data_IF_614217508129
#
_entry.id   IF_614217508129
#
_cell.length_a   1.000
_cell.length_b   1.000
_cell.length_c   1.000
_cell.angle_alpha   90.00
_cell.angle_beta   90.00
_cell.angle_gamma   90.00
#
_symmetry.space_group_name_H-M   'P 1'
#
loop_
_entity.id
_entity.type
_entity.pdbx_description
1 polymer ?
#
# COMPACT_ATOMS: atom_id res chain seq x y z
N UNK A 1 24.18 11.67 59.24
CA UNK A 1 22.86 10.86 59.37
C UNK A 1 22.60 11.75 57.76
N UNK A 2 23.02 10.44 56.89
CA UNK A 2 22.91 10.85 55.21
C UNK A 2 21.57 10.14 55.40
N UNK A 3 20.22 11.13 54.88
CA UNK A 3 18.68 10.99 54.33
C UNK A 3 19.24 9.98 52.83
N UNK A 4 19.17 8.68 52.65
CA UNK A 4 19.12 8.30 51.34
C UNK A 4 17.94 8.55 50.65
N UNK A 5 18.43 9.23 49.99
CA UNK A 5 16.70 9.54 48.49
C UNK A 5 16.56 8.47 48.08
N UNK A 6 15.65 7.85 48.54
CA UNK A 6 14.70 6.71 47.52
C UNK A 6 14.88 7.15 46.41
N UNK A 7 15.33 6.84 45.38
CA UNK A 7 14.70 7.05 44.25
C UNK A 7 13.78 6.49 43.78
N UNK A 8 12.79 6.83 43.63
CA UNK A 8 11.26 6.39 42.66
C UNK A 8 12.21 5.58 41.40
N UNK A 9 12.52 4.40 41.50
CA UNK A 9 12.74 3.66 40.14
C UNK A 9 11.94 4.40 38.71
N UNK A 10 12.51 4.28 37.93
CA UNK A 10 11.57 4.89 36.73
C UNK A 10 10.71 3.78 36.45
N UNK A 11 9.10 3.83 36.50
CA UNK A 11 8.05 2.47 36.44
C UNK A 11 8.64 1.97 34.97
N UNK A 12 8.73 2.70 34.11
CA UNK A 12 9.19 2.06 32.32
C UNK A 12 10.87 1.24 32.65
N UNK A 13 11.56 1.61 33.11
CA UNK A 13 12.78 0.47 33.65
C UNK A 13 11.97 -0.67 34.34
N UNK A 14 11.21 -0.73 35.39
CA UNK A 14 10.98 -1.75 36.50
C UNK A 14 10.15 -2.83 34.85
N UNK A 15 9.44 -2.24 34.30
CA UNK A 15 8.99 -2.65 33.17
C UNK A 15 10.28 -3.45 31.61
N UNK A 16 10.62 -2.98 31.91
CA UNK A 16 12.16 -3.17 31.30
C UNK A 16 12.98 -4.54 31.61
N UNK A 17 13.08 -4.29 33.11
CA UNK A 17 13.67 -5.18 33.92
C UNK A 17 12.97 -6.70 34.08
N UNK A 18 11.41 -6.92 33.67
CA UNK A 18 10.90 -7.95 33.89
C UNK A 18 10.56 -8.39 32.21
N UNK A 19 10.80 -7.76 31.32
CA UNK A 19 10.89 -8.13 29.94
C UNK A 19 11.93 -9.58 29.69
N UNK A 20 11.32 -10.50 29.65
CA UNK A 20 12.45 -11.76 29.37
C UNK A 20 12.21 -12.27 27.83
N UNK A 21 12.81 -12.06 26.97
CA UNK A 21 13.10 -11.93 25.92
C UNK A 21 13.23 -13.68 25.48
N UNK A 22 13.56 -14.43 25.99
CA UNK A 22 13.52 -15.96 26.52
C UNK A 22 12.16 -16.62 25.95
N UNK A 23 10.75 -15.74 26.95
CA UNK A 23 9.99 -15.96 27.63
C UNK A 23 8.91 -14.97 26.63
N UNK A 24 8.84 -14.39 25.36
CA UNK A 24 8.50 -14.00 24.66
C UNK A 24 7.11 -13.60 24.68
N UNK A 25 6.26 -14.47 24.86
CA UNK A 25 4.72 -14.99 24.92
C UNK A 25 4.33 -14.22 26.22
N UNK A 26 4.88 -14.30 27.56
CA UNK A 26 4.93 -14.13 28.68
C UNK A 26 4.96 -12.54 28.94
N UNK A 27 5.66 -12.29 28.33
CA UNK A 27 6.45 -10.79 28.08
C UNK A 27 5.39 -10.33 27.66
N UNK A 28 4.33 -10.21 26.57
CA UNK A 28 3.98 -9.84 25.53
C UNK A 28 2.66 -9.93 27.17
N UNK A 29 1.89 -11.26 27.12
CA UNK A 29 1.28 -11.02 28.39
C UNK A 29 0.82 -10.01 29.49
N UNK A 30 2.23 -9.64 30.05
CA UNK A 30 2.66 -8.62 30.70
C UNK A 30 2.49 -7.64 30.46
N UNK A 31 2.95 -7.01 29.42
CA UNK A 31 2.72 -5.63 29.00
C UNK A 31 1.67 -5.67 28.48
N UNK A 32 0.58 -6.55 27.66
CA UNK A 32 -0.95 -6.39 28.13
C UNK A 32 -1.67 -5.92 29.08
N UNK A 33 -1.00 -6.85 30.29
CA UNK A 33 -1.89 -6.34 31.49
C UNK A 33 -1.21 -5.06 32.58
N UNK A 34 -0.20 -4.00 31.77
CA UNK A 34 0.02 -2.79 32.79
C UNK A 34 -1.02 -1.96 32.63
N UNK A 35 -1.05 -1.12 33.61
CA UNK A 35 -1.54 0.20 33.14
C UNK A 35 -1.70 1.25 31.73
N UNK A 36 -2.07 1.66 31.98
CA UNK A 36 -2.28 2.59 30.45
C UNK A 36 -1.03 3.49 30.20
N UNK A 37 -0.76 4.20 31.11
CA UNK A 37 0.52 5.42 31.58
C UNK A 37 1.99 4.88 31.48
N UNK A 38 1.52 3.50 32.03
CA UNK A 38 2.92 2.99 32.77
C UNK A 38 3.27 2.03 30.81
N UNK A 39 2.00 1.71 30.19
CA UNK A 39 2.39 1.15 28.94
C UNK A 39 3.25 2.08 28.19
N UNK A 40 2.41 3.14 28.03
CA UNK A 40 2.58 4.54 27.01
C UNK A 40 3.89 5.01 27.13
N UNK A 41 4.20 5.32 28.79
CA UNK A 41 6.03 5.45 28.94
C UNK A 41 6.85 4.47 28.95
N UNK A 42 6.48 3.27 28.76
CA UNK A 42 7.38 2.32 28.43
C UNK A 42 7.46 2.15 27.08
N UNK A 43 6.28 2.45 26.18
CA UNK A 43 6.66 2.72 24.57
C UNK A 43 7.66 3.69 24.02
N UNK A 44 7.22 4.86 24.78
CA UNK A 44 7.98 6.10 24.38
C UNK A 44 10.05 5.80 24.80
N UNK A 45 10.07 5.20 25.49
CA UNK A 45 11.14 5.20 26.18
C UNK A 45 12.24 4.26 25.84
N UNK A 46 11.50 2.36 25.19
CA UNK A 46 11.64 1.25 25.13
C UNK A 46 11.04 0.59 23.62
N UNK A 47 10.69 1.53 22.58
CA UNK A 47 10.04 1.56 21.43
C UNK A 47 10.40 0.64 20.82
N UNK A 48 12.21 -0.02 20.56
CA UNK A 48 12.62 -0.96 20.19
C UNK A 48 12.19 -2.49 20.72
N UNK A 49 11.81 -2.73 22.00
CA UNK A 49 11.77 -3.80 22.26
C UNK A 49 10.14 -4.20 22.08
N UNK A 50 9.07 -3.34 22.33
CA UNK A 50 8.03 -3.12 21.01
C UNK A 50 8.10 -3.21 20.11
N UNK A 51 8.65 -2.88 18.96
CA UNK A 51 8.38 -3.37 17.46
C UNK A 51 9.56 -4.43 17.52
N UNK A 52 10.32 -4.92 18.48
CA UNK A 52 10.88 -6.46 17.89
C UNK A 52 9.83 -7.44 18.73
N UNK A 53 9.16 -7.49 19.44
CA UNK A 53 8.22 -8.23 19.91
C UNK A 53 6.98 -8.14 19.48
N UNK A 54 6.47 -7.06 18.67
CA UNK A 54 5.33 -6.54 17.60
C UNK A 54 5.60 -7.47 16.15
N UNK A 55 6.89 -7.69 16.02
CA UNK A 55 7.47 -8.49 14.57
C UNK A 55 7.48 -10.03 14.64
N UNK A 56 7.62 -10.20 16.44
CA UNK A 56 8.44 -11.72 16.56
C UNK A 56 6.92 -13.09 16.59
N UNK A 57 6.11 -12.06 17.43
CA UNK A 57 4.45 -12.46 18.29
C UNK A 57 3.87 -12.97 17.12
N UNK A 58 2.92 -13.96 17.62
CA UNK A 58 1.65 -14.39 16.57
C UNK A 58 1.02 -13.12 16.36
N UNK A 59 -0.25 -13.42 15.55
CA UNK A 59 -1.32 -11.78 15.21
C UNK A 59 -1.84 -11.66 16.46
N UNK A 60 -2.48 -12.97 17.14
CA UNK A 60 -3.43 -12.18 17.97
C UNK A 60 -2.59 -11.78 19.13
N UNK A 61 -1.28 -11.95 19.73
CA UNK A 61 -0.67 -11.36 20.78
C UNK A 61 -0.53 -9.92 20.52
N UNK A 62 0.13 -9.60 19.05
CA UNK A 62 -0.12 -8.33 18.54
C UNK A 62 -1.13 -7.97 18.37
N UNK A 63 -1.88 -8.13 18.14
CA UNK A 63 -3.48 -7.06 18.37
C UNK A 63 -3.47 -6.99 19.13
N UNK A 64 -3.40 -8.18 19.95
CA UNK A 64 -4.36 -7.61 22.01
C UNK A 64 -3.18 -6.66 22.31
N UNK A 65 -1.79 -6.55 22.17
CA UNK A 65 -0.74 -5.38 22.28
C UNK A 65 -1.21 -4.30 22.15
N UNK A 66 -1.36 -4.25 20.55
CA UNK A 66 -1.31 -2.84 19.84
C UNK A 66 -2.88 -2.13 20.00
N UNK A 67 -3.85 -3.34 20.50
CA UNK A 67 -4.78 -2.28 20.64
C UNK A 67 -4.97 -1.71 22.36
N UNK A 68 -3.80 -1.67 23.07
CA UNK A 68 -3.67 -1.45 24.27
C UNK A 68 -2.78 0.15 23.63
N UNK A 69 -2.38 0.65 22.54
CA UNK A 69 -2.06 1.53 22.73
C UNK A 69 -2.39 2.40 21.81
N UNK A 70 -2.42 4.29 21.99
CA UNK A 70 -2.90 4.92 21.62
C UNK A 70 -1.90 5.25 20.00
N UNK A 71 -3.03 6.43 19.08
CA UNK A 71 -2.01 6.42 17.96
C UNK A 71 -0.77 7.15 18.32
N UNK A 72 -0.92 7.57 18.98
CA UNK A 72 0.45 8.59 19.18
C UNK A 72 1.68 7.66 19.66
N UNK A 73 1.67 6.94 20.70
CA UNK A 73 2.20 5.95 20.60
C UNK A 73 2.77 4.74 19.70
N UNK A 74 1.85 4.47 18.38
CA UNK A 74 1.99 3.69 17.24
C UNK A 74 2.47 4.70 16.13
N UNK A 75 2.55 5.87 16.25
CA UNK A 75 3.64 7.06 15.55
C UNK A 75 5.28 6.97 16.39
N UNK A 76 4.91 7.01 17.48
CA UNK A 76 6.15 6.87 17.69
C UNK A 76 7.16 5.65 17.63
N UNK A 77 6.56 4.68 17.43
CA UNK A 77 6.94 3.38 17.32
C UNK A 77 7.04 2.74 15.73
N UNK A 78 6.26 3.74 14.50
CA UNK A 78 6.43 4.02 13.19
C UNK A 78 7.69 4.58 12.82
N UNK A 79 7.96 5.74 13.46
CA UNK A 79 8.76 6.63 13.31
C UNK A 79 10.54 6.40 13.63
N UNK A 80 9.82 5.50 14.96
CA UNK A 80 11.56 4.63 15.55
C UNK A 80 11.91 3.64 14.66
N UNK A 81 11.10 2.96 14.14
CA UNK A 81 11.56 1.48 13.31
C UNK A 81 11.87 1.99 11.75
N UNK A 82 11.49 3.55 11.36
CA UNK A 82 11.82 3.48 10.30
C UNK A 82 12.95 4.41 10.24
N UNK A 83 13.19 4.90 11.65
CA UNK A 83 15.08 5.53 12.12
C UNK A 83 15.97 4.01 12.04
N UNK A 84 15.45 3.50 12.37
CA UNK A 84 16.25 2.18 12.57
C UNK A 84 16.30 1.29 11.18
N UNK A 85 15.57 1.55 10.19
CA UNK A 85 15.55 0.77 9.04
C UNK A 85 16.58 1.73 8.32
N UNK A 86 16.28 3.01 8.30
CA UNK A 86 17.15 3.81 7.44
C UNK A 86 18.58 4.16 7.72
N UNK A 87 18.84 3.87 9.04
CA UNK A 87 20.14 3.62 9.55
C UNK A 87 20.51 2.28 8.66
N UNK A 88 20.17 1.52 9.04
CA UNK A 88 20.69 -0.05 8.82
C UNK A 88 20.86 0.16 7.19
N UNK A 89 19.97 0.79 6.35
CA UNK A 89 20.45 0.84 5.38
C UNK A 89 21.13 1.59 4.55
N UNK A 90 21.47 3.16 5.59
CA UNK A 90 22.72 3.91 5.23
C UNK A 90 23.82 2.96 5.40
N UNK A 91 24.14 2.09 6.32
CA UNK A 91 24.89 0.93 6.62
C UNK A 91 25.42 0.31 4.99
N UNK A 92 24.66 -0.05 4.46
CA UNK A 92 24.46 -1.45 3.05
C UNK A 92 24.61 -0.04 1.95
N UNK A 93 24.38 1.07 2.34
CA UNK A 93 25.15 2.01 0.88
C UNK A 93 26.13 1.66 0.24
N UNK A 94 27.21 1.28 0.93
CA UNK A 94 28.59 1.85 0.56
C UNK A 94 29.18 3.19 -0.05
N UNK A 95 30.32 3.07 -0.72
CA UNK A 95 30.58 4.95 -1.36
C UNK A 95 29.78 5.54 -2.24
N UNK A 96 28.26 5.41 -2.33
CA UNK A 96 27.08 6.49 -2.57
C UNK A 96 26.55 7.54 -1.56
N UNK A 97 27.91 8.44 -2.09
CA UNK A 97 27.61 9.58 -1.18
C UNK A 97 25.97 10.45 -1.25
N UNK A 98 25.75 10.25 -2.50
CA UNK A 98 24.41 10.92 -2.68
C UNK A 98 23.07 10.64 -2.02
N UNK A 99 23.21 9.11 -2.24
CA UNK A 99 21.96 8.29 -1.83
C UNK A 99 22.44 8.51 0.11
N UNK A 100 23.38 8.59 0.36
CA UNK A 100 23.39 9.09 1.62
C UNK A 100 22.78 10.41 1.95
N UNK A 101 23.78 11.07 1.51
CA UNK A 101 22.67 12.61 2.09
C UNK A 101 21.43 12.72 1.85
N UNK A 102 20.63 11.82 0.95
CA UNK A 102 19.21 11.99 0.59
C UNK A 102 18.92 11.29 1.90
N UNK A 103 19.24 10.10 2.39
CA UNK A 103 18.20 9.75 3.50
C UNK A 103 18.21 10.21 5.10
N UNK A 104 19.63 10.82 4.98
CA UNK A 104 20.22 11.82 6.29
C UNK A 104 19.34 12.49 6.07
N UNK A 105 19.04 13.46 5.06
CA UNK A 105 18.00 14.77 5.01
C UNK A 105 16.70 14.28 5.06
N UNK A 106 16.37 12.86 4.68
CA UNK A 106 15.12 12.27 4.88
C UNK A 106 15.09 12.36 6.65
N UNK A 107 15.54 11.90 7.11
CA UNK A 107 15.79 11.49 8.43
C UNK A 107 15.82 12.75 9.12
N UNK A 108 16.19 13.66 9.30
CA UNK A 108 16.19 15.21 9.43
C UNK A 108 14.78 15.81 9.10
N UNK A 109 14.49 15.43 8.44
CA UNK A 109 12.94 15.74 7.77
C UNK A 109 12.10 15.30 8.56
N UNK A 110 11.78 13.73 8.89
CA UNK A 110 11.15 13.48 10.04
C UNK A 110 11.09 13.42 11.20
N UNK A 111 12.34 14.24 12.21
CA UNK A 111 12.55 14.77 13.22
C UNK A 111 12.41 16.73 13.10
N UNK A 112 12.25 17.01 11.92
CA UNK A 112 12.03 18.67 11.73
C UNK A 112 10.54 18.90 11.49
N UNK A 113 10.10 17.88 11.17
CA UNK A 113 8.40 18.06 10.41
C UNK A 113 7.27 17.32 11.54
N UNK A 114 8.10 16.59 12.67
CA UNK A 114 7.25 16.43 13.96
C UNK A 114 6.22 17.51 14.51
N UNK A 115 5.11 17.14 14.29
CA UNK A 115 4.32 18.27 14.98
C UNK A 115 3.68 19.36 13.63
N UNK A 116 4.70 19.05 12.45
CA UNK A 116 3.81 20.12 11.50
C UNK A 116 2.86 19.25 10.53
N UNK A 117 2.08 19.88 10.48
CA UNK A 117 0.87 19.57 9.20
C UNK A 117 0.97 19.24 7.85
N UNK A 118 1.94 20.48 7.32
CA UNK A 118 2.20 20.76 5.89
C UNK A 118 4.11 20.52 5.65
N UNK A 119 3.68 19.87 4.97
CA UNK A 119 5.13 19.63 4.19
C UNK A 119 5.55 21.00 3.34
N UNK A 120 6.84 21.48 3.45
CA UNK A 120 6.74 23.14 2.41
C UNK A 120 7.36 22.34 1.29
N UNK A 121 7.19 22.65 0.34
CA UNK A 121 7.22 22.61 -1.45
C UNK A 121 8.59 21.92 -1.86
N UNK A 122 9.52 22.74 -1.45
CA UNK A 122 10.80 22.55 -1.41
C UNK A 122 11.61 21.06 -0.60
N UNK A 123 10.75 20.44 0.15
CA UNK A 123 11.32 19.16 0.76
C UNK A 123 10.36 18.28 -0.06
N UNK A 124 9.37 18.34 -0.26
CA UNK A 124 9.09 17.33 -1.34
C UNK A 124 9.12 16.82 -2.31
N UNK A 125 10.29 17.43 -3.27
CA UNK A 125 11.38 16.56 -3.94
C UNK A 125 12.02 15.34 -2.67
N UNK A 126 12.59 15.96 -1.75
CA UNK A 126 13.83 15.14 -0.79
C UNK A 126 13.31 14.10 -0.40
N UNK A 127 11.71 14.01 -0.17
CA UNK A 127 10.78 12.86 0.31
C UNK A 127 10.73 12.20 -0.69
N UNK A 128 10.66 12.75 -1.84
CA UNK A 128 10.27 11.84 -3.12
C UNK A 128 11.72 10.25 -3.24
N UNK A 129 12.95 11.31 -3.35
CA UNK A 129 14.25 10.86 -4.08
C UNK A 129 14.33 9.53 -2.91
N UNK A 130 14.46 10.01 -1.59
CA UNK A 130 14.67 9.32 -0.77
C UNK A 130 13.42 8.02 -0.79
N UNK A 131 12.28 8.16 -0.76
CA UNK A 131 11.19 7.15 -0.44
C UNK A 131 11.30 6.19 -2.31
N UNK A 132 11.80 6.43 -2.85
CA UNK A 132 12.66 5.78 -4.29
C UNK A 132 13.73 4.82 -3.67
N UNK A 133 14.59 5.66 -2.84
CA UNK A 133 15.80 5.03 -2.66
C UNK A 133 15.49 3.60 -1.77
N UNK A 134 14.71 4.57 -0.69
CA UNK A 134 14.37 3.27 0.28
C UNK A 134 13.28 2.04 -0.80
N UNK A 135 12.90 2.35 -1.46
CA UNK A 135 11.71 1.21 -2.55
C UNK A 135 12.50 0.09 -3.12
N UNK A 136 13.80 0.97 -3.66
CA UNK A 136 14.65 -0.13 -4.28
C UNK A 136 15.46 -0.74 -3.42
N UNK A 137 16.02 -0.08 -2.23
CA UNK A 137 16.21 -1.04 -1.50
C UNK A 137 15.42 -2.32 -0.84
N UNK A 138 14.52 -1.94 -0.69
CA UNK A 138 13.35 -3.35 -0.11
C UNK A 138 13.24 -3.96 -0.97
N UNK A 139 13.27 -3.90 -2.56
CA UNK A 139 13.01 -5.12 -3.30
C UNK A 139 14.11 -5.82 -3.54
N UNK A 140 15.67 -4.93 -3.64
CA UNK A 140 16.53 -6.16 -3.67
C UNK A 140 16.63 -6.97 -2.30
N UNK A 141 16.27 -6.34 -1.06
CA UNK A 141 16.45 -7.04 0.22
C UNK A 141 15.36 -8.28 0.08
N UNK A 142 14.20 -8.38 0.03
CA UNK A 142 13.31 -8.98 -0.39
C UNK A 142 12.99 -8.89 1.16
N UNK A 143 12.43 -8.10 2.19
CA UNK A 143 11.96 -8.36 3.02
C UNK A 143 11.08 -6.72 3.98
N UNK A 144 10.01 -7.94 3.79
CA UNK A 144 8.65 -6.49 4.39
C UNK A 144 9.08 -6.42 6.01
N UNK A 145 8.55 -4.95 6.16
CA UNK A 145 8.36 -4.50 7.46
C UNK A 145 7.42 -4.38 7.52
N UNK A 146 7.47 -3.80 9.12
CA UNK A 146 5.68 -3.19 9.76
C UNK A 146 4.57 -4.20 9.92
N UNK A 147 5.19 -5.81 9.43
CA UNK A 147 4.32 -6.63 9.04
C UNK A 147 3.10 -6.71 9.82
N UNK A 148 3.59 -6.05 11.58
CA UNK A 148 2.46 -5.67 12.58
C UNK A 148 1.01 -4.83 11.99
N UNK A 149 1.59 -4.08 11.12
CA UNK A 149 0.55 -3.39 10.92
C UNK A 149 -0.55 -3.77 9.53
N UNK A 150 -0.66 -5.28 9.20
CA UNK A 150 -1.39 -6.05 8.36
C UNK A 150 -2.60 -6.09 9.53
N UNK A 151 -2.37 -6.16 10.87
CA UNK A 151 -3.16 -7.41 11.04
C UNK A 151 -4.48 -6.42 11.92
N UNK A 152 -4.21 -4.83 12.50
CA UNK A 152 -5.20 -4.02 12.25
C UNK A 152 -6.11 -4.07 11.27
N UNK A 153 -7.30 -3.45 11.81
CA UNK A 153 -8.74 -3.53 10.49
C UNK A 153 -8.53 -2.43 9.86
N UNK A 154 -9.08 -2.36 8.61
CA UNK A 154 -8.89 -1.15 7.56
C UNK A 154 -9.29 0.16 8.58
N UNK A 155 -10.43 0.07 9.33
CA UNK A 155 -11.02 1.57 9.75
C UNK A 155 -9.28 2.05 10.92
N UNK A 156 -9.01 0.84 11.62
CA UNK A 156 -7.75 1.51 12.36
C UNK A 156 -7.10 2.07 11.60
N UNK A 157 -6.23 1.28 10.58
CA UNK A 157 -5.35 1.82 10.28
C UNK A 157 -5.46 3.44 8.89
N UNK A 158 -6.64 3.33 8.81
CA UNK A 158 -7.05 4.93 8.16
C UNK A 158 -7.15 5.78 9.47
N UNK A 159 -7.16 5.35 10.52
CA UNK A 159 -7.13 6.53 11.95
C UNK A 159 -5.96 6.59 12.10
N UNK A 160 -5.00 5.37 11.69
CA UNK A 160 -3.56 5.72 12.48
C UNK A 160 -2.64 6.89 11.26
N UNK A 161 -2.89 6.28 10.08
CA UNK A 161 -2.41 7.20 8.63
C UNK A 161 -2.83 8.60 8.64
N UNK A 162 -4.07 8.70 8.95
CA UNK A 162 -4.47 10.55 8.83
C UNK A 162 -3.73 11.15 9.71
N UNK A 163 -4.21 10.36 11.27
CA UNK A 163 -3.10 11.00 12.48
C UNK A 163 -2.04 10.97 11.94
N UNK A 164 -0.66 10.34 11.34
CA UNK A 164 0.55 10.69 11.01
C UNK A 164 0.06 11.42 9.88
N UNK A 165 -0.56 11.38 8.83
CA UNK A 165 -0.63 12.65 7.85
C UNK A 165 -0.87 14.48 8.93
N UNK A 166 -1.38 14.26 9.76
CA UNK A 166 -2.05 15.56 10.64
C UNK A 166 -0.21 15.77 11.80
N UNK A 167 0.25 14.59 11.75
CA UNK A 167 1.43 14.87 13.33
C UNK A 167 2.70 14.46 12.89
N UNK A 168 2.86 13.86 11.30
CA UNK A 168 4.09 13.60 10.73
C UNK A 168 3.97 13.46 9.78
N UNK A 169 3.86 13.88 8.47
CA UNK A 169 3.14 13.32 7.63
C UNK A 169 4.64 12.70 6.58
N UNK A 170 5.81 12.96 6.59
CA UNK A 170 7.21 11.99 6.30
C UNK A 170 6.67 10.80 6.83
N UNK A 171 6.38 10.38 8.05
CA UNK A 171 6.52 8.57 8.12
C UNK A 171 5.72 7.58 7.17
N UNK A 172 4.64 8.55 6.84
CA UNK A 172 3.28 7.89 6.20
C UNK A 172 4.33 7.33 4.38
N UNK A 173 6.04 7.84 4.04
CA UNK A 173 6.07 7.99 2.60
C UNK A 173 7.23 6.41 3.55
N UNK A 174 7.73 6.76 4.43
CA UNK A 174 8.66 5.73 4.92
C UNK A 174 8.03 4.31 4.98
N UNK A 175 6.86 4.60 5.50
CA UNK A 175 5.48 2.96 5.20
C UNK A 175 5.80 2.88 4.03
N UNK A 176 5.31 3.45 3.20
CA UNK A 176 4.84 2.85 1.32
C UNK A 176 6.07 2.31 0.92
N UNK A 177 7.16 2.50 1.56
CA UNK A 177 8.54 1.68 0.99
C UNK A 177 8.88 0.09 1.42
N UNK A 178 8.52 0.02 2.82
CA UNK A 178 8.92 -1.49 3.26
C UNK A 178 7.50 -2.23 3.47
N UNK A 179 6.33 -1.43 3.70
CA UNK A 179 5.04 -2.07 3.90
C UNK A 179 4.13 -3.05 3.00
N UNK A 180 3.29 -3.72 3.06
CA UNK A 180 2.95 -4.54 2.51
C UNK A 180 1.68 -3.47 1.46
N UNK A 181 1.39 -3.94 0.02
CA UNK A 181 0.83 -3.34 -0.99
C UNK A 181 -0.48 -2.91 -0.15
N UNK A 182 -1.12 -3.72 0.81
CA UNK A 182 -2.57 -3.70 1.74
C UNK A 182 -2.16 -1.89 2.07
N UNK A 183 -1.26 -1.88 3.13
CA UNK A 183 -0.76 -0.71 3.79
C UNK A 183 -0.29 0.25 2.69
N UNK A 184 0.21 -0.06 2.07
CA UNK A 184 0.40 1.08 0.83
C UNK A 184 -0.49 2.08 0.13
N UNK A 185 -1.75 1.01 -0.28
CA UNK A 185 -2.84 1.26 -0.62
C UNK A 185 -3.87 2.31 0.21
N UNK A 186 -4.02 2.04 1.62
CA UNK A 186 -4.60 2.46 2.84
C UNK A 186 -3.98 3.65 2.67
N UNK A 187 -2.50 4.16 3.06
CA UNK A 187 -1.92 5.10 2.74
C UNK A 187 -2.04 6.00 1.65
N UNK A 188 -1.87 5.32 0.19
CA UNK A 188 -2.18 6.26 -1.15
C UNK A 188 -4.34 6.67 -0.99
N UNK A 189 -4.56 6.13 -0.20
CA UNK A 189 -6.32 6.17 -0.14
C UNK A 189 -6.06 7.88 0.43
N UNK A 190 -5.88 7.86 1.69
CA UNK A 190 -5.50 8.64 3.01
C UNK A 190 -5.11 9.78 2.12
N UNK A 191 -4.22 9.70 1.76
CA UNK A 191 -3.29 11.01 0.70
C UNK A 191 -4.42 11.16 -0.05
N UNK A 192 -4.71 10.65 -1.24
CA UNK A 192 -5.45 11.03 -2.38
C UNK A 192 -7.03 11.67 -1.67
N UNK A 193 -7.49 11.52 -0.96
CA UNK A 193 -8.65 12.21 0.28
C UNK A 193 -8.38 13.56 0.99
N UNK A 194 -7.46 13.27 1.56
CA UNK A 194 -7.15 14.50 2.65
C UNK A 194 -6.21 15.36 2.33
N UNK A 195 -5.03 15.07 1.95
CA UNK A 195 -3.81 15.98 1.11
C UNK A 195 -3.47 15.56 -0.05
N UNK A 196 -4.11 15.62 -1.15
CA UNK A 196 -3.81 15.03 -2.54
C UNK A 196 -2.51 15.75 -3.08
N UNK A 197 -2.51 17.12 -2.49
CA UNK A 197 -0.99 17.56 -3.15
C UNK A 197 -0.11 17.22 -2.49
N UNK A 198 -0.05 15.95 -1.20
CA UNK A 198 1.22 14.77 -0.96
C UNK A 198 1.65 14.00 -1.98
N UNK A 199 0.96 13.55 -2.95
CA UNK A 199 0.85 12.64 -3.79
C UNK A 199 1.95 13.09 -4.92
N UNK A 200 2.64 14.08 -5.28
CA UNK A 200 3.84 14.43 -6.05
C UNK A 200 5.14 13.92 -5.21
N UNK A 201 4.74 13.86 -3.60
CA UNK A 201 5.95 13.14 -2.91
C UNK A 201 6.25 11.11 -3.07
N UNK A 202 5.26 10.37 -4.00
CA UNK A 202 5.28 9.34 -3.96
C UNK A 202 5.98 8.98 -5.09
N UNK A 203 7.36 7.97 -5.31
CA UNK A 203 7.04 7.40 -6.35
C UNK A 203 6.49 6.93 -7.49
N UNK A 204 6.48 6.93 -8.62
CA UNK A 204 5.58 6.55 -9.55
C UNK A 204 5.21 5.00 -9.56
N UNK A 205 6.42 4.14 -9.13
CA UNK A 205 6.54 2.99 -9.14
C UNK A 205 5.59 2.57 -7.81
N UNK A 206 5.09 3.34 -6.61
CA UNK A 206 4.44 2.68 -5.33
C UNK A 206 3.27 3.09 -5.58
N UNK A 207 2.78 3.06 -6.89
CA UNK A 207 1.32 3.77 -6.98
C UNK A 207 0.55 2.38 -7.83
N UNK A 208 -0.30 2.06 -6.85
CA UNK A 208 -1.03 0.82 -7.57
C UNK A 208 -2.70 1.24 -8.04
N UNK A 209 -2.97 0.46 -9.56
CA UNK A 209 -4.10 0.59 -10.29
C UNK A 209 -5.00 0.38 -9.56
N UNK A 210 -5.39 -0.34 -8.53
CA UNK A 210 -6.40 -0.30 -7.16
C UNK A 210 -7.40 0.15 -7.26
N UNK A 211 -6.38 1.94 -6.69
CA UNK A 211 -7.21 3.10 -6.36
C UNK A 211 -7.13 3.84 -7.73
N UNK A 212 -7.37 3.48 -9.16
CA UNK A 212 -7.39 4.05 -9.88
C UNK A 212 -9.05 4.57 -10.16
N UNK A 213 -9.87 4.71 -9.86
CA UNK A 213 -10.94 5.75 -9.81
C UNK A 213 -10.56 6.89 -9.05
N UNK A 214 -10.36 6.40 -7.53
CA UNK A 214 -9.83 7.61 -6.38
C UNK A 214 -8.87 8.56 -7.74
N UNK A 215 -8.38 8.17 -8.22
CA UNK A 215 -7.04 8.81 -8.58
C UNK A 215 -7.54 10.00 -10.11
N UNK A 216 -8.79 9.59 -10.72
CA UNK A 216 -9.61 10.36 -11.77
C UNK A 216 -10.24 11.59 -11.47
N UNK A 217 -11.02 11.32 -9.94
CA UNK A 217 -10.97 12.83 -9.34
C UNK A 217 -10.08 13.67 -9.70
N UNK A 218 -10.58 15.09 -10.50
CA UNK A 218 -10.23 15.80 -10.83
C UNK A 218 -8.94 16.73 -9.61
N UNK A 219 -9.58 16.62 -8.38
CA UNK A 219 -9.13 17.00 -7.60
C UNK A 219 -8.12 16.29 -6.70
N UNK A 220 -8.11 15.26 -7.33
CA UNK A 220 -6.82 14.12 -7.17
C UNK A 220 -5.78 14.42 -8.19
N UNK A 221 -6.00 14.15 -9.51
CA UNK A 221 -5.42 13.68 -10.66
C UNK A 221 -4.55 14.78 -11.08
N UNK A 222 -4.97 15.96 -10.89
CA UNK A 222 -4.15 16.99 -11.32
C UNK A 222 -2.21 17.00 -10.15
N UNK A 223 -2.47 16.45 -9.13
CA UNK A 223 -1.39 16.52 -8.28
C UNK A 223 -0.82 14.69 -8.68
N UNK A 224 -1.18 13.79 -9.46
CA UNK A 224 -0.37 12.93 -9.77
C UNK A 224 0.82 13.06 -10.51
N UNK A 225 2.21 12.46 -10.39
CA UNK A 225 3.38 12.06 -11.31
C UNK A 225 2.39 12.11 -12.89
N UNK A 226 3.21 12.36 -13.64
CA UNK A 226 2.36 12.63 -15.04
C UNK A 226 2.85 11.23 -15.98
N UNK A 227 3.54 10.68 -15.43
CA UNK A 227 3.86 9.03 -15.60
C UNK A 227 2.37 8.39 -15.33
N UNK A 228 2.21 8.47 -13.80
CA UNK A 228 0.92 7.87 -13.34
C UNK A 228 -0.47 8.24 -13.94
N UNK A 229 -0.54 9.61 -14.03
CA UNK A 229 -1.40 10.46 -14.65
C UNK A 229 -1.94 9.55 -16.31
N UNK A 230 -0.67 8.95 -17.22
CA UNK A 230 -0.80 8.54 -18.50
C UNK A 230 -1.55 7.09 -18.06
N UNK A 231 -1.12 5.96 -17.18
CA UNK A 231 -1.13 5.30 -16.50
C UNK A 231 -2.90 4.86 -16.38
N UNK A 232 -3.04 5.84 -15.29
CA UNK A 232 -4.61 5.71 -15.05
C UNK A 232 -5.48 5.96 -16.24
N UNK A 233 -5.25 7.31 -17.25
CA UNK A 233 -6.09 7.65 -18.49
C UNK A 233 -6.31 6.44 -19.23
N UNK A 234 -5.16 6.01 -19.44
CA UNK A 234 -4.99 4.49 -20.36
C UNK A 234 -5.88 3.51 -19.79
N UNK A 235 -5.85 3.23 -18.29
CA UNK A 235 -6.19 1.87 -17.74
C UNK A 235 -7.70 2.46 -18.07
N UNK A 236 -8.49 3.75 -17.88
CA UNK A 236 -9.70 4.19 -17.54
C UNK A 236 -10.43 3.84 -18.85
N UNK A 237 -9.74 4.41 -19.79
CA UNK A 237 -9.75 4.31 -21.09
C UNK A 237 -10.44 2.88 -21.47
N UNK A 238 -9.44 1.67 -21.18
CA UNK A 238 -9.61 0.17 -21.19
C UNK A 238 -10.82 -0.48 -20.30
N UNK A 239 -11.11 0.40 -19.40
CA UNK A 239 -12.15 0.20 -18.87
C UNK A 239 -13.60 0.31 -19.45
N UNK A 240 -13.85 1.75 -19.89
CA UNK A 240 -14.74 1.87 -20.87
C UNK A 240 -14.98 1.13 -21.68
N UNK A 241 -14.10 1.02 -22.81
CA UNK A 241 -14.09 0.19 -24.09
C UNK A 241 -14.25 -1.44 -23.60
N UNK A 242 -14.00 -1.57 -22.66
CA UNK A 242 -14.64 -3.18 -21.84
C UNK A 242 -15.99 -2.81 -21.46
N UNK A 243 -16.66 -2.43 -20.98
CA UNK A 243 -18.17 -1.61 -20.69
C UNK A 243 -18.88 -1.37 -22.14
N UNK A 244 -18.62 -0.92 -22.76
CA UNK A 244 -18.91 -0.77 -24.46
C UNK A 244 -19.17 -2.07 -24.97
N UNK A 245 -17.83 -2.68 -25.00
CA UNK A 245 -17.73 -4.14 -25.94
C UNK A 245 -18.79 -5.18 -25.05
N UNK A 246 -18.81 -5.10 -23.80
CA UNK A 246 -19.67 -5.75 -23.11
C UNK A 246 -21.22 -6.06 -23.01
N UNK A 247 -21.35 -4.46 -23.23
CA UNK A 247 -22.92 -4.28 -23.50
C UNK A 247 -23.27 -4.65 -24.81
N UNK A 248 -22.50 -4.04 -25.74
CA UNK A 248 -22.60 -4.55 -27.16
C UNK A 248 -23.01 -6.09 -27.63
N UNK A 249 -22.08 -7.28 -26.19
CA UNK A 249 -22.68 -8.39 -26.77
C UNK A 249 -23.36 -8.84 -26.27
N UNK A 250 -24.07 -8.46 -24.76
CA UNK A 250 -25.25 -8.37 -24.30
C UNK A 250 -26.78 -8.32 -24.43
N UNK A 251 -26.47 -6.87 -25.41
CA UNK A 251 -27.61 -6.72 -26.81
C UNK A 251 -27.62 -7.52 -27.79
N UNK A 252 -26.57 -8.15 -28.48
CA UNK A 252 -26.68 -8.78 -29.13
C UNK A 252 -27.43 -10.17 -29.18
N UNK A 253 -27.06 -10.60 -27.60
CA UNK A 253 -27.07 -11.95 -26.78
C UNK A 253 -29.02 -11.96 -26.90
N UNK A 254 -29.37 -10.61 -26.78
CA UNK A 254 -30.31 -10.34 -25.87
C UNK A 254 -30.90 -10.38 -24.27
N UNK A 255 -29.43 -10.26 -23.41
CA UNK A 255 -29.33 -10.17 -21.87
C UNK A 255 -29.78 -9.30 -21.51
N UNK A 256 -30.38 -9.49 -20.61
CA UNK A 256 -30.61 -8.34 -19.60
C UNK A 256 -29.62 -8.00 -18.59
N UNK A 257 -29.06 -6.59 -18.04
CA UNK A 257 -27.81 -6.40 -16.93
C UNK A 257 -27.84 -7.55 -15.98
N UNK A 258 -28.99 -8.00 -15.38
CA UNK A 258 -28.80 -8.97 -14.54
C UNK A 258 -28.91 -10.62 -14.65
N UNK A 259 -28.80 -11.09 -15.79
CA UNK A 259 -29.10 -12.57 -16.66
C UNK A 259 -27.24 -12.59 -16.21
N UNK A 260 -27.16 -14.14 -15.43
CA UNK A 260 -25.67 -14.91 -15.80
C UNK A 260 -25.89 -15.34 -17.35
N UNK A 261 -24.33 -15.18 -17.77
CA UNK A 261 -23.93 -15.87 -18.94
C UNK A 261 -24.10 -16.79 -19.12
N UNK A 262 -24.97 -18.13 -19.41
CA UNK A 262 -24.63 -18.97 -19.74
C UNK A 262 -24.10 -19.58 -21.53
N UNK A 263 -22.52 -19.78 -21.23
CA UNK A 263 -22.05 -19.68 -22.71
C UNK A 263 -22.34 -20.55 -23.49
N UNK A 264 -22.87 -22.38 -22.94
CA UNK A 264 -23.28 -23.29 -23.75
C UNK A 264 -24.61 -23.16 -24.24
N UNK A 265 -25.42 -21.92 -23.46
CA UNK A 265 -26.91 -22.01 -24.12
C UNK A 265 -27.03 -20.90 -25.18
N UNK A 266 -26.61 -20.27 -25.70
CA UNK A 266 -26.51 -19.56 -27.31
C UNK A 266 -26.45 -20.33 -28.55
N UNK A 267 -27.54 -19.86 -29.36
CA UNK A 267 -27.69 -20.23 -30.30
C UNK A 267 -26.59 -19.75 -31.15
N UNK A 268 -25.73 -21.25 -31.92
CA UNK A 268 -24.66 -20.84 -32.30
C UNK A 268 -24.45 -19.73 -33.75
N UNK A 269 -25.96 -19.16 -33.90
CA UNK A 269 -25.91 -17.87 -34.89
C UNK A 269 -25.55 -17.08 -33.79
N UNK A 270 -26.13 -16.46 -33.00
CA UNK A 270 -25.81 -15.47 -31.68
C UNK A 270 -24.39 -15.33 -31.62
N UNK A 271 -23.91 -16.44 -31.23
CA UNK A 271 -22.36 -17.07 -31.41
C UNK A 271 -21.44 -16.14 -32.07
N UNK A 272 -21.62 -16.25 -33.16
CA UNK A 272 -20.65 -16.00 -34.33
C UNK A 272 -21.02 -14.19 -34.61
N UNK A 273 -22.24 -13.89 -34.50
CA UNK A 273 -22.46 -12.33 -34.20
C UNK A 273 -21.50 -11.61 -33.52
N UNK A 274 -21.34 -12.42 -32.05
CA UNK A 274 -20.78 -12.07 -31.06
C UNK A 274 -19.11 -12.07 -31.18
N UNK A 275 -18.53 -13.39 -31.57
CA UNK A 275 -17.07 -13.42 -32.39
C UNK A 275 -17.17 -12.41 -33.31
N UNK A 276 -18.07 -12.07 -34.01
CA UNK A 276 -17.91 -11.19 -35.30
C UNK A 276 -18.01 -9.86 -34.62
N UNK A 277 -18.12 -9.32 -33.24
CA UNK A 277 -18.41 -8.12 -33.28
C UNK A 277 -16.83 -8.16 -32.54
N UNK A 278 -16.56 -8.98 -31.61
CA UNK A 278 -14.88 -8.91 -31.11
C UNK A 278 -14.07 -9.00 -31.24
N UNK A 279 -13.65 -9.58 -33.05
CA UNK A 279 -12.99 -9.61 -34.02
C UNK A 279 -12.55 -8.24 -34.52
N UNK A 280 -14.02 -7.80 -34.66
CA UNK A 280 -13.65 -6.16 -35.39
C UNK A 280 -13.47 -5.27 -34.38
N UNK A 281 -14.19 -5.19 -33.26
CA UNK A 281 -13.61 -4.34 -32.55
C UNK A 281 -12.36 -3.91 -32.16
N UNK A 282 -11.87 -5.75 -31.76
CA UNK A 282 -10.27 -5.93 -31.14
C UNK A 282 -9.47 -5.44 -32.62
N UNK A 283 -9.55 -6.17 -33.90
CA UNK A 283 -8.50 -6.20 -34.88
C UNK A 283 -7.51 -4.63 -34.82
N UNK A 284 -7.92 -3.88 -34.79
CA UNK A 284 -7.16 -2.54 -34.42
C UNK A 284 -6.48 -1.68 -33.19
N UNK A 285 -6.96 -3.07 -32.47
CA UNK A 285 -6.15 -2.46 -30.82
C UNK A 285 -4.35 -3.02 -30.65
N UNK A 286 -3.99 -2.96 -29.70
CA UNK A 286 -2.74 -2.94 -29.46
C UNK A 286 -2.90 -4.65 -29.14
N UNK A 287 -1.66 -5.26 -29.15
CA UNK A 287 -1.90 -7.07 -28.71
C UNK A 287 -2.19 -7.01 -27.25
N UNK A 288 -1.13 -6.02 -26.61
CA UNK A 288 -1.47 -6.65 -25.53
C UNK A 288 -2.92 -5.87 -24.74
N UNK A 289 -3.87 -5.30 -25.12
CA UNK A 289 -5.35 -5.12 -25.18
C UNK A 289 -6.22 -5.87 -25.38
N UNK A 290 -5.81 -6.26 -27.34
CA UNK A 290 -6.50 -7.40 -27.17
C UNK A 290 -6.18 -8.68 -26.20
N UNK A 291 -5.05 -8.92 -25.51
CA UNK A 291 -5.17 -9.92 -24.64
C UNK A 291 -5.94 -9.98 -23.47
N UNK A 292 -5.75 -8.51 -23.08
CA UNK A 292 -6.37 -7.75 -22.09
C UNK A 292 -8.00 -8.33 -22.12
N UNK A 293 -9.19 -7.62 -23.36
CA UNK A 293 -10.01 -7.87 -23.23
C UNK A 293 -10.26 -9.09 -23.32
N UNK A 294 -9.78 -10.06 -24.05
CA UNK A 294 -10.28 -11.58 -24.62
C UNK A 294 -10.08 -12.23 -23.35
N UNK A 295 -9.31 -12.24 -22.15
CA UNK A 295 -8.57 -12.52 -20.68
C UNK A 295 -10.25 -12.71 -20.18
N UNK A 296 -10.79 -11.20 -20.01
CA UNK A 296 -11.70 -10.49 -19.51
C UNK A 296 -13.30 -11.28 -20.09
N UNK A 297 -13.69 -11.16 -20.80
CA UNK A 297 -14.33 -11.95 -21.63
C UNK A 297 -14.56 -13.33 -21.56
N UNK A 298 -13.35 -13.83 -21.37
CA UNK A 298 -13.66 -15.33 -20.85
C UNK A 298 -13.70 -15.76 -19.84
N UNK A 299 -12.87 -14.33 -18.75
CA UNK A 299 -12.90 -15.13 -17.40
C UNK A 299 -14.49 -14.77 -16.43
N UNK A 300 -15.31 -13.65 -17.47
CA UNK A 300 -16.77 -12.88 -17.36
C UNK A 300 -17.59 -14.38 -17.72
N UNK A 301 -17.77 -14.91 -18.83
CA UNK A 301 -17.71 -16.06 -19.36
C UNK A 301 -18.51 -16.04 -20.42
N UNK A 302 -18.33 -14.64 -20.81
CA UNK A 302 -19.30 -14.36 -22.71
C UNK A 302 -18.21 -15.18 -23.72
N UNK A 303 -16.89 -15.35 -23.59
CA UNK A 303 -16.14 -16.47 -24.73
C UNK A 303 -15.79 -18.21 -23.90
N UNK A 304 -16.16 -19.16 -24.82
CA UNK A 304 -15.15 -20.45 -24.29
C UNK A 304 -13.91 -20.39 -24.60
N UNK A 305 -13.54 -21.25 -23.91
CA UNK A 305 -11.64 -21.40 -23.72
C UNK A 305 -11.52 -21.63 -26.01
N UNK A 306 -12.26 -22.26 -26.46
CA UNK A 306 -12.03 -22.47 -27.97
C UNK A 306 -12.49 -21.37 -28.78
N UNK A 307 -13.55 -20.10 -28.71
CA UNK A 307 -13.61 -18.96 -28.88
C UNK A 307 -12.34 -17.90 -28.82
N UNK A 308 -11.70 -18.08 -27.49
CA UNK A 308 -11.00 -17.18 -27.11
C UNK A 308 -9.77 -17.93 -27.72
N UNK A 309 -9.18 -18.79 -28.21
CA UNK A 309 -8.06 -19.55 -28.89
C UNK A 309 -8.45 -18.88 -30.57
N UNK A 310 -9.52 -19.14 -31.11
CA UNK A 310 -10.07 -19.08 -32.35
C UNK A 310 -10.10 -17.53 -32.56
N UNK A 311 -10.07 -16.36 -31.68
CA UNK A 311 -10.72 -14.60 -31.83
C UNK A 311 -8.53 -14.81 -31.90
N UNK A 312 -8.06 -15.15 -30.88
CA UNK A 312 -6.44 -14.82 -30.91
C UNK A 312 -6.15 -15.28 -32.43
N UNK A 313 -5.80 -16.30 -32.64
CA UNK A 313 -5.34 -17.02 -34.80
C UNK A 313 -5.83 -15.92 -35.29
N UNK A 314 -7.12 -15.46 -34.96
CA UNK A 314 -7.65 -14.92 -36.20
C UNK A 314 -7.08 -13.52 -36.25
N UNK A 315 -7.22 -12.41 -34.83
CA UNK A 315 -6.58 -11.52 -34.71
C UNK A 315 -4.95 -11.44 -34.99
N UNK A 316 -4.08 -12.33 -34.86
CA UNK A 316 -2.60 -12.52 -35.08
C UNK A 316 -2.94 -12.74 -36.54
N UNK A 317 -3.54 -12.71 -37.58
CA UNK A 317 -3.42 -13.33 -39.07
C UNK A 317 -3.21 -14.53 -39.34
N UNK A 318 -3.46 -15.55 -38.02
CA UNK A 318 -3.15 -17.18 -38.64
C UNK A 318 -4.18 -17.70 -39.36
N UNK A 319 -5.62 -17.19 -38.80
CA UNK A 319 -6.60 -17.83 -39.82
C UNK A 319 -7.64 -16.71 -39.98
N UNK A 320 -8.48 -16.73 -41.14
CA UNK A 320 -9.46 -16.23 -41.48
C UNK A 320 -10.44 -16.46 -40.58
N UNK A 321 -11.56 -15.27 -40.46
CA UNK A 321 -12.80 -15.58 -39.32
C UNK A 321 -14.37 -15.24 -40.36
#
# INVERSE_FOLDING_TARGET
MNAASQHSRDPAEEVYEKVNFLMLKSSADYLVQLESSVLEDFVLKYSGVLIFLLNVLDPDRSLKLLSRLTNASVLSLLEEELRMLAIREVAHLGDDPEKLITLTGYLDLVDRLAGHETIPDQEKGVIQDAVRILADMSTEGGKKRFLYLEYFSADKLQEIFRFNLEKNPPVNFGLMAFSSEQVRETILEILARHKPDLLTCVPPTLFSIRNYKLFLDPRVFDYLPESVQGIVREFDSLQHGKQDLITSIRLKLHLSADQSVDNESFDPEARNQVLNLIYTRLRLEPRESRDFFLRQLNSEGYLRQQDLDLLRSALDGQIDL
#
